data_IF_302954841888
#
_entry.id   IF_302954841888
#
_cell.length_a   1.000
_cell.length_b   1.000
_cell.length_c   1.000
_cell.angle_alpha   90.00
_cell.angle_beta   90.00
_cell.angle_gamma   90.00
#
_symmetry.space_group_name_H-M   'P 1'
#
loop_
_entity.id
_entity.type
_entity.pdbx_description
1 polymer ?
#
# COMPACT_ATOMS: atom_id res chain seq x y z
N UNK A 1 -13.11 -52.78 39.13
CA UNK A 1 -12.41 -53.35 40.40
C UNK A 1 -11.18 -53.20 39.63
N UNK A 2 -9.80 -53.10 40.20
CA UNK A 2 -8.36 -52.93 39.85
C UNK A 2 -7.69 -51.56 39.17
N UNK A 3 -6.61 -50.80 39.85
CA UNK A 3 -5.64 -50.93 41.11
C UNK A 3 -5.16 -49.36 40.86
N UNK A 4 -4.97 -48.95 42.34
CA UNK A 4 -4.39 -47.62 42.02
C UNK A 4 -2.69 -47.67 42.21
N UNK A 5 -2.40 -47.01 41.18
CA UNK A 5 -0.50 -47.28 41.92
C UNK A 5 -0.17 -46.21 42.17
N UNK A 6 0.64 -45.53 43.51
CA UNK A 6 0.89 -44.60 44.19
C UNK A 6 2.15 -44.68 43.73
N UNK A 7 3.09 -43.51 43.67
CA UNK A 7 4.12 -43.46 44.53
C UNK A 7 5.06 -42.63 43.92
N UNK A 8 6.35 -41.70 43.92
CA UNK A 8 6.57 -40.54 45.10
C UNK A 8 6.56 -39.61 44.53
N UNK A 9 6.53 -38.53 45.70
CA UNK A 9 7.09 -37.08 45.39
C UNK A 9 8.78 -36.46 45.92
N UNK A 10 8.76 -36.05 45.06
CA UNK A 10 10.44 -35.46 45.43
C UNK A 10 11.38 -34.53 43.60
N UNK A 11 11.19 -33.47 44.36
CA UNK A 11 11.92 -32.66 43.05
C UNK A 11 11.80 -31.29 43.05
N UNK A 12 12.97 -30.46 43.86
CA UNK A 12 12.12 -28.90 43.90
C UNK A 12 13.18 -28.33 42.12
N UNK A 13 12.64 -26.74 41.95
CA UNK A 13 13.08 -26.32 41.17
C UNK A 13 12.70 -26.28 39.68
N UNK A 14 11.68 -25.45 38.90
CA UNK A 14 12.52 -24.24 37.88
C UNK A 14 11.03 -23.15 38.39
N UNK A 15 11.05 -22.15 38.34
CA UNK A 15 9.90 -20.94 37.95
C UNK A 15 9.82 -20.85 36.58
N UNK A 16 9.43 -21.73 36.28
CA UNK A 16 8.19 -21.45 35.03
C UNK A 16 7.19 -20.14 35.89
N UNK A 17 7.35 -19.15 35.56
CA UNK A 17 6.21 -18.13 35.71
C UNK A 17 5.15 -19.07 34.24
N UNK A 18 4.20 -19.14 35.11
CA UNK A 18 2.84 -19.54 34.37
C UNK A 18 2.46 -18.49 32.83
N UNK A 19 3.13 -18.65 31.89
CA UNK A 19 2.91 -17.88 31.01
C UNK A 19 1.66 -17.19 30.56
N UNK A 20 0.33 -18.20 31.01
CA UNK A 20 -0.71 -17.60 31.44
C UNK A 20 -2.01 -16.77 32.24
N UNK A 21 -0.45 -16.50 33.46
CA UNK A 21 -1.24 -15.49 34.41
C UNK A 21 -0.59 -13.57 33.54
N UNK A 22 0.60 -13.97 32.93
CA UNK A 22 0.91 -12.64 32.05
C UNK A 22 -0.05 -12.00 31.15
N UNK A 23 -0.42 -12.73 30.40
CA UNK A 23 -1.69 -12.42 29.72
C UNK A 23 -3.05 -11.88 30.22
N UNK A 24 -3.50 -12.26 31.11
CA UNK A 24 -4.67 -11.71 32.12
C UNK A 24 -4.71 -10.65 33.17
N UNK A 25 -2.92 -10.09 32.85
CA UNK A 25 -2.45 -9.02 33.46
C UNK A 25 -2.36 -7.57 32.78
N UNK A 26 -2.78 -8.35 31.29
CA UNK A 26 -2.43 -6.78 30.26
C UNK A 26 -3.47 -6.02 30.51
N UNK A 27 -3.88 -4.48 30.64
CA UNK A 27 -4.53 -4.08 30.83
C UNK A 27 -5.63 -3.81 29.19
N UNK A 28 -6.59 -3.71 29.23
CA UNK A 28 -7.89 -3.83 28.47
C UNK A 28 -7.17 -2.86 27.09
N UNK A 29 -6.81 -1.44 27.19
CA UNK A 29 -6.24 -0.98 26.14
C UNK A 29 -4.92 -1.27 25.38
N UNK A 30 -4.57 -2.29 25.87
CA UNK A 30 -2.61 -2.64 25.52
C UNK A 30 -3.40 -3.82 24.66
N UNK A 31 -4.03 -4.50 25.26
CA UNK A 31 -4.68 -6.35 24.51
C UNK A 31 -5.48 -5.68 23.27
N UNK A 32 -6.35 -4.51 23.17
CA UNK A 32 -6.75 -4.25 22.40
C UNK A 32 -6.15 -3.34 21.46
N UNK A 33 -4.95 -2.69 21.70
CA UNK A 33 -4.12 -2.28 20.37
C UNK A 33 -3.01 -3.10 20.08
N UNK A 34 -3.11 -4.75 20.73
CA UNK A 34 -2.38 -5.48 20.38
C UNK A 34 -3.35 -6.83 18.73
N UNK A 35 -4.49 -6.68 19.41
CA UNK A 35 -5.07 -6.93 18.89
C UNK A 35 -5.63 -6.37 17.35
N UNK A 36 -5.49 -5.08 17.42
CA UNK A 36 -6.01 -3.79 16.21
C UNK A 36 -4.95 -4.39 15.32
N UNK A 37 -3.59 -4.20 16.03
CA UNK A 37 -2.35 -4.84 15.19
C UNK A 37 -1.90 -5.69 14.34
N UNK A 38 -2.98 -7.04 14.95
CA UNK A 38 -3.13 -8.50 14.09
C UNK A 38 -3.41 -8.23 12.66
N UNK A 39 -1.97 -8.73 11.83
CA UNK A 39 -2.59 -9.12 10.40
C UNK A 39 -3.81 -9.26 10.26
N UNK A 40 -4.65 -9.14 9.46
CA UNK A 40 -5.86 -9.74 9.30
C UNK A 40 -6.84 -9.82 7.41
N UNK A 41 -5.46 -10.21 7.00
CA UNK A 41 -5.50 -10.35 5.64
C UNK A 41 -4.69 -9.14 4.96
N UNK A 42 -4.75 -9.52 3.40
CA UNK A 42 -4.40 -8.47 2.64
C UNK A 42 -5.49 -7.13 2.67
N UNK A 43 -5.03 -6.11 2.24
CA UNK A 43 -6.23 -4.51 2.54
C UNK A 43 -7.37 -4.82 1.42
N UNK A 44 -7.33 -5.61 0.55
CA UNK A 44 -8.49 -5.84 -0.64
C UNK A 44 -9.11 -7.14 -0.10
N UNK A 45 -8.45 -7.92 0.85
CA UNK A 45 -8.82 -9.39 0.97
C UNK A 45 -8.79 -9.55 2.38
N UNK A 46 -9.20 -8.56 3.19
CA UNK A 46 -9.15 -9.13 4.74
C UNK A 46 -10.18 -10.74 5.10
N UNK A 47 -9.19 -11.41 5.99
CA UNK A 47 -9.81 -12.70 6.72
C UNK A 47 -10.27 -12.35 8.12
N UNK A 48 -12.00 -12.35 7.73
CA UNK A 48 -12.90 -11.33 9.40
C UNK A 48 -12.65 -12.53 10.48
N UNK A 49 -12.16 -13.30 9.86
CA UNK A 49 -11.77 -15.00 10.73
C UNK A 49 -10.76 -14.56 12.19
N UNK A 50 -9.73 -13.88 11.52
CA UNK A 50 -8.97 -13.24 12.60
C UNK A 50 -9.40 -12.82 14.29
N UNK A 51 -10.09 -11.80 13.76
CA UNK A 51 -11.01 -11.22 14.95
C UNK A 51 -11.89 -12.06 15.81
N UNK A 52 -12.80 -13.28 15.12
CA UNK A 52 -13.27 -14.14 15.31
C UNK A 52 -12.47 -15.05 16.34
N UNK A 53 -11.64 -15.57 15.72
CA UNK A 53 -10.78 -15.87 16.88
C UNK A 53 -9.71 -15.74 17.87
N UNK A 54 -9.48 -14.55 17.77
CA UNK A 54 -9.32 -13.69 19.05
C UNK A 54 -10.13 -13.17 19.73
N UNK A 55 -11.56 -13.17 19.68
CA UNK A 55 -12.36 -13.19 20.81
C UNK A 55 -12.77 -14.70 21.11
N UNK A 56 -12.61 -15.76 21.17
CA UNK A 56 -12.89 -17.07 20.89
C UNK A 56 -11.53 -17.60 22.10
N UNK A 57 -10.50 -16.88 22.21
CA UNK A 57 -9.32 -17.48 23.28
C UNK A 57 -9.58 -17.62 24.83
N UNK A 58 -10.07 -16.88 25.13
CA UNK A 58 -10.73 -16.93 26.88
C UNK A 58 -11.71 -15.82 27.28
N UNK A 59 -12.27 -15.74 28.09
CA UNK A 59 -13.54 -14.67 28.58
C UNK A 59 -13.23 -14.00 28.24
N UNK A 60 -11.82 -13.03 29.05
CA UNK A 60 -11.68 -11.99 28.91
C UNK A 60 -11.00 -11.37 27.76
N UNK A 61 -10.43 -12.02 26.77
CA UNK A 61 -9.91 -11.78 25.43
C UNK A 61 -11.45 -11.08 24.92
N UNK A 62 -12.49 -12.71 25.26
CA UNK A 62 -13.83 -12.02 24.25
C UNK A 62 -14.25 -10.76 24.83
N UNK A 63 -14.24 -10.29 25.71
CA UNK A 63 -15.03 -9.07 26.64
C UNK A 63 -14.51 -8.12 26.17
N UNK A 64 -12.81 -7.62 25.89
CA UNK A 64 -11.91 -7.23 25.38
C UNK A 64 -12.88 -6.87 23.94
N UNK A 65 -12.51 -7.68 23.10
CA UNK A 65 -12.78 -7.80 21.67
C UNK A 65 -13.87 -7.17 21.52
N UNK A 66 -15.46 -7.77 21.69
CA UNK A 66 -16.56 -7.47 22.29
C UNK A 66 -16.37 -5.87 22.11
N UNK A 67 -15.85 -4.93 23.53
CA UNK A 67 -15.88 -4.16 23.50
C UNK A 67 -14.81 -3.01 22.82
N UNK A 68 -13.89 -3.59 21.69
CA UNK A 68 -13.28 -2.90 20.85
C UNK A 68 -13.43 -2.48 19.58
N UNK A 69 -14.79 -1.68 19.41
CA UNK A 69 -16.16 -2.13 18.11
C UNK A 69 -14.96 -1.93 16.71
N UNK A 70 -13.86 -1.10 17.08
CA UNK A 70 -12.50 -0.89 15.95
C UNK A 70 -12.24 -2.23 15.25
N UNK A 71 -12.41 -3.20 16.23
CA UNK A 71 -11.79 -4.75 15.36
C UNK A 71 -13.29 -5.44 14.54
N UNK A 72 -14.20 -4.74 14.54
CA UNK A 72 -15.10 -4.80 14.11
C UNK A 72 -15.77 -4.08 12.73
N UNK A 73 -15.16 -3.50 12.46
CA UNK A 73 -15.54 -1.81 11.69
C UNK A 73 -15.40 -2.05 10.44
N UNK A 74 -14.57 -3.34 9.80
CA UNK A 74 -14.35 -3.73 8.63
C UNK A 74 -15.18 -4.68 8.20
N UNK A 75 -16.44 -4.60 7.42
CA UNK A 75 -17.41 -5.14 6.76
C UNK A 75 -17.32 -5.66 5.80
N UNK A 76 -16.98 -6.98 5.56
CA UNK A 76 -16.97 -7.59 3.96
C UNK A 76 -17.70 -8.08 3.70
N UNK A 77 -18.12 -7.79 2.34
CA UNK A 77 -18.68 -9.17 1.23
C UNK A 77 -18.05 -9.88 0.58
N UNK A 78 -18.06 -10.66 0.22
CA UNK A 78 -17.35 -11.94 -0.83
C UNK A 78 -18.66 -12.60 -1.36
N UNK A 79 -19.33 -13.44 -0.54
CA UNK A 79 -20.81 -14.27 -1.33
C UNK A 79 -21.91 -13.90 -0.48
N UNK A 80 -22.84 -14.59 -0.43
CA UNK A 80 -24.39 -14.61 0.27
C UNK A 80 -23.42 -15.38 1.78
N UNK A 81 -22.80 -15.94 2.20
CA UNK A 81 -22.79 -16.49 3.23
C UNK A 81 -21.87 -15.84 4.21
N UNK A 82 -21.38 -14.88 3.60
CA UNK A 82 -20.36 -13.56 4.40
C UNK A 82 -21.64 -12.69 4.76
N UNK A 83 -23.18 -12.97 4.87
CA UNK A 83 -24.43 -11.83 5.08
C UNK A 83 -24.44 -11.77 6.71
N UNK A 84 -24.07 -12.90 7.32
CA UNK A 84 -24.53 -13.22 8.86
C UNK A 84 -23.30 -12.79 9.31
N UNK A 85 -21.89 -13.02 9.20
CA UNK A 85 -21.05 -11.92 9.38
C UNK A 85 -20.96 -11.01 9.66
N UNK A 86 -21.51 -10.36 8.38
CA UNK A 86 -21.20 -8.99 8.14
C UNK A 86 -22.34 -7.96 9.37
N UNK A 87 -23.29 -8.56 9.35
CA UNK A 87 -24.44 -8.35 10.24
C UNK A 87 -23.89 -8.51 12.18
N UNK A 88 -23.37 -9.43 12.14
CA UNK A 88 -22.52 -9.92 13.46
C UNK A 88 -21.51 -8.78 13.76
N UNK A 89 -21.24 -8.75 12.58
CA UNK A 89 -19.28 -7.33 12.59
C UNK A 89 -20.07 -5.97 12.94
N UNK A 90 -21.20 -5.52 12.36
CA UNK A 90 -21.94 -4.28 12.26
C UNK A 90 -22.70 -4.02 13.77
N UNK A 91 -22.82 -5.35 13.93
CA UNK A 91 -23.72 -5.17 15.69
C UNK A 91 -22.52 -4.84 16.77
N UNK A 92 -21.56 -5.45 16.81
CA UNK A 92 -20.30 -5.44 17.52
C UNK A 92 -19.20 -4.01 17.16
N UNK A 93 -19.27 -3.36 15.75
CA UNK A 93 -19.20 -2.12 15.57
C UNK A 93 -19.08 -1.04 16.63
N UNK A 94 -20.42 -1.26 16.85
CA UNK A 94 -21.27 -0.08 17.70
C UNK A 94 -21.19 1.28 16.60
N UNK A 95 -20.55 2.61 17.10
CA UNK A 95 -20.55 3.69 16.66
C UNK A 95 -19.40 4.12 16.03
N UNK A 96 -18.33 2.89 15.52
CA UNK A 96 -17.16 3.14 14.82
C UNK A 96 -16.97 3.79 13.65
N UNK A 97 -16.30 4.12 12.82
CA UNK A 97 -16.63 4.97 11.40
C UNK A 97 -15.96 3.83 10.62
N UNK A 98 -16.85 2.97 9.61
CA UNK A 98 -17.03 1.44 8.98
C UNK A 98 -15.79 2.09 7.94
N UNK A 99 -15.29 0.64 7.39
CA UNK A 99 -14.91 0.44 5.89
C UNK A 99 -15.67 -0.61 5.13
N UNK A 100 -16.07 -0.40 4.36
CA UNK A 100 -17.23 -1.73 3.83
C UNK A 100 -16.53 -2.04 2.43
N UNK A 101 -16.28 -3.22 2.36
CA UNK A 101 -16.01 -4.11 1.17
C UNK A 101 -16.51 -4.68 -0.06
N UNK A 102 -16.92 -4.19 -0.79
CA UNK A 102 -18.58 -4.98 -1.72
C UNK A 102 -17.57 -5.75 -2.77
N UNK A 103 -17.04 -7.18 -2.40
CA UNK A 103 -15.88 -7.79 -3.31
C UNK A 103 -16.44 -8.80 -4.22
N UNK A 104 -16.31 -9.37 -5.41
CA UNK A 104 -16.56 -11.13 -5.56
C UNK A 104 -15.70 -11.47 -5.72
N UNK A 105 -15.73 -12.66 -5.19
CA UNK A 105 -14.65 -13.99 -5.23
C UNK A 105 -14.65 -14.25 -6.94
N UNK A 106 -14.16 -14.69 -7.79
CA UNK A 106 -14.09 -14.63 -9.16
C UNK A 106 -14.61 -16.06 -9.64
N UNK A 107 -14.69 -17.14 -8.38
CA UNK A 107 -14.67 -18.38 -8.48
C UNK A 107 -16.17 -18.44 -8.29
N UNK A 108 -17.51 -17.70 -7.26
CA UNK A 108 -18.49 -18.08 -6.73
C UNK A 108 -19.69 -17.70 -7.23
N UNK A 109 -19.37 -17.43 -8.61
CA UNK A 109 -20.86 -17.33 -9.80
C UNK A 109 -21.34 -15.78 -9.20
N UNK A 110 -22.32 -15.18 -10.26
CA UNK A 110 -22.60 -14.00 -9.62
C UNK A 110 -23.44 -13.95 -8.30
N UNK A 111 -22.87 -12.71 -7.74
CA UNK A 111 -24.12 -12.45 -6.33
C UNK A 111 -24.67 -11.42 -6.05
N UNK A 112 -25.27 -11.26 -5.20
CA UNK A 112 -26.55 -10.39 -4.68
C UNK A 112 -25.86 -8.87 -4.07
N UNK A 113 -24.84 -8.04 -4.72
CA UNK A 113 -23.69 -6.99 -4.01
C UNK A 113 -24.80 -6.10 -3.48
N UNK A 114 -26.13 -6.46 -4.55
CA UNK A 114 -27.44 -5.08 -4.19
C UNK A 114 -28.00 -5.39 -2.71
N UNK A 115 -28.31 -6.69 -1.84
CA UNK A 115 -28.71 -6.91 -0.71
C UNK A 115 -27.35 -6.87 -0.09
N UNK A 116 -26.26 -6.83 -0.27
CA UNK A 116 -25.08 -6.52 0.56
C UNK A 116 -25.04 -5.11 1.05
N UNK A 117 -25.25 -4.22 -0.27
CA UNK A 117 -25.34 -2.93 0.38
C UNK A 117 -26.53 -2.49 1.03
N UNK A 118 -27.88 -3.11 0.49
CA UNK A 118 -28.75 -2.93 1.95
C UNK A 118 -28.21 -3.18 3.06
N UNK A 119 -27.83 -3.83 3.48
CA UNK A 119 -27.56 -4.49 5.09
C UNK A 119 -26.35 -3.26 5.23
N UNK A 120 -25.93 -2.61 4.98
CA UNK A 120 -24.94 -1.29 5.73
C UNK A 120 -25.18 -0.61 5.20
N UNK A 121 -26.66 -0.11 4.26
CA UNK A 121 -26.81 1.24 4.21
C UNK A 121 -27.77 1.92 5.32
N UNK A 122 -28.27 1.14 6.31
CA UNK A 122 -28.29 1.90 7.46
C UNK A 122 -27.44 2.57 8.25
N UNK A 123 -25.96 2.40 8.11
CA UNK A 123 -24.81 2.54 8.92
C UNK A 123 -24.02 4.00 7.54
N UNK A 124 -24.42 4.15 6.95
CA UNK A 124 -24.15 5.11 5.72
C UNK A 124 -23.48 6.72 6.59
N UNK A 125 -24.01 7.33 7.18
CA UNK A 125 -22.95 8.51 8.16
C UNK A 125 -21.86 8.13 8.33
N UNK A 126 -21.39 6.30 8.77
CA UNK A 126 -20.44 6.05 10.13
C UNK A 126 -19.12 5.47 8.75
N UNK A 127 -19.52 5.69 7.47
CA UNK A 127 -18.44 5.17 6.37
C UNK A 127 -17.33 6.18 6.01
N UNK A 128 -16.28 5.20 5.93
CA UNK A 128 -15.03 6.31 5.83
C UNK A 128 -14.73 5.78 4.59
N UNK A 129 -14.63 4.39 4.31
CA UNK A 129 -13.94 3.43 2.93
C UNK A 129 -14.98 2.74 2.72
N UNK A 130 -15.29 2.71 1.16
CA UNK A 130 -15.96 1.92 0.52
C UNK A 130 -14.81 1.31 -0.82
N UNK A 131 -15.05 0.17 -0.59
CA UNK A 131 -14.19 -0.66 -1.85
C UNK A 131 -15.70 -1.32 -2.54
N UNK A 132 -15.48 -1.13 -3.88
CA UNK A 132 -16.21 -1.92 -5.03
C UNK A 132 -15.22 -2.72 -5.50
N UNK A 133 -16.16 -4.41 -5.56
CA UNK A 133 -15.52 -5.08 -7.41
C UNK A 133 -16.84 -4.64 -8.49
N UNK A 134 -16.07 -3.93 -9.29
CA UNK A 134 -16.88 -3.66 -10.54
C UNK A 134 -16.60 -4.97 -11.49
N UNK A 135 -16.73 -5.96 -11.33
CA UNK A 135 -16.22 -7.08 -12.40
C UNK A 135 -17.44 -7.39 -12.78
N UNK A 136 -18.77 -7.53 -12.01
CA UNK A 136 -19.94 -7.56 -12.12
C UNK A 136 -20.50 -6.34 -12.90
N UNK A 137 -20.87 -5.62 -13.62
CA UNK A 137 -21.83 -4.81 -13.63
C UNK A 137 -23.15 -4.41 -13.42
N UNK A 138 -23.71 -5.74 -13.60
CA UNK A 138 -25.45 -5.53 -13.38
C UNK A 138 -25.42 -5.67 -12.07
N UNK A 139 -24.84 -5.89 -10.82
CA UNK A 139 -24.94 -5.97 -9.63
C UNK A 139 -24.10 -4.68 -8.95
N UNK A 140 -22.96 -4.11 -9.51
CA UNK A 140 -22.19 -2.95 -9.33
C UNK A 140 -23.02 -2.19 -9.38
N UNK A 141 -23.84 -2.03 -10.58
CA UNK A 141 -24.63 -0.94 -10.95
C UNK A 141 -25.71 -0.61 -10.25
N UNK A 142 -26.33 -1.88 -9.32
CA UNK A 142 -28.02 -1.87 -8.25
C UNK A 142 -27.24 -1.01 -7.31
N UNK A 143 -25.96 -1.87 -6.97
CA UNK A 143 -25.31 -1.44 -5.82
C UNK A 143 -25.11 -0.06 -5.44
N UNK A 144 -24.45 0.54 -6.31
CA UNK A 144 -24.25 1.99 -6.36
C UNK A 144 -25.90 2.85 -6.59
N UNK A 145 -26.67 2.09 -7.56
CA UNK A 145 -27.60 3.13 -7.72
C UNK A 145 -28.63 3.36 -6.24
N UNK A 146 -28.47 2.33 -5.81
CA UNK A 146 -29.03 2.28 -4.17
C UNK A 146 -28.59 3.32 -3.44
N UNK A 147 -27.14 3.14 -3.13
CA UNK A 147 -26.34 4.10 -2.51
C UNK A 147 -26.28 5.72 -2.87
N UNK A 148 -26.41 5.88 -4.05
CA UNK A 148 -26.83 7.27 -4.65
C UNK A 148 -28.40 7.75 -4.59
N UNK A 149 -29.25 6.80 -4.70
CA UNK A 149 -30.27 7.40 -3.98
C UNK A 149 -30.43 7.28 -2.66
N UNK A 150 -30.09 6.91 -1.82
CA UNK A 150 -30.55 6.71 -0.18
C UNK A 150 -29.59 8.27 -0.14
N UNK A 151 -28.33 8.48 -0.66
CA UNK A 151 -27.92 10.01 0.11
C UNK A 151 -28.70 11.35 -0.65
N UNK A 152 -29.46 11.02 -1.68
CA UNK A 152 -30.14 11.89 -2.60
C UNK A 152 -31.33 12.41 -1.42
N UNK A 153 -32.20 11.18 -1.35
CA UNK A 153 -33.41 11.61 -0.78
C UNK A 153 -33.20 11.60 0.77
N UNK A 154 -31.91 11.45 1.39
CA UNK A 154 -31.63 11.63 2.67
C UNK A 154 -30.14 12.14 3.02
N UNK A 155 -29.68 13.93 2.50
CA UNK A 155 -28.62 14.42 2.42
C UNK A 155 -28.03 14.01 3.82
N UNK A 156 -28.59 14.51 5.01
CA UNK A 156 -28.04 13.97 6.35
C UNK A 156 -27.33 12.74 6.62
N UNK A 157 -27.99 11.68 5.63
CA UNK A 157 -27.46 10.54 5.34
C UNK A 157 -26.04 10.54 4.88
N UNK A 158 -25.44 11.21 4.30
CA UNK A 158 -24.14 11.10 3.42
C UNK A 158 -23.36 11.06 4.01
N UNK A 159 -21.80 10.22 3.67
CA UNK A 159 -20.86 10.04 4.63
C UNK A 159 -19.76 10.70 4.55
N UNK A 160 -18.75 11.04 4.96
CA UNK A 160 -17.50 11.64 5.37
C UNK A 160 -16.60 10.50 5.04
N UNK A 161 -16.83 9.99 3.43
CA UNK A 161 -16.28 8.99 2.53
C UNK A 161 -14.52 9.36 2.58
N UNK A 162 -13.44 8.78 2.98
CA UNK A 162 -12.35 9.29 3.12
C UNK A 162 -12.01 8.54 1.63
N UNK A 163 -11.88 7.51 1.87
CA UNK A 163 -11.39 6.43 0.58
C UNK A 163 -13.06 5.90 -0.26
N UNK A 164 -12.64 6.07 -1.21
CA UNK A 164 -13.47 5.12 -2.31
C UNK A 164 -12.31 4.63 -3.43
N UNK A 165 -12.95 3.29 -3.73
CA UNK A 165 -11.85 2.22 -4.59
C UNK A 165 -12.75 1.88 -5.52
N UNK A 166 -12.90 1.53 -6.87
CA UNK A 166 -13.54 0.75 -8.05
C UNK A 166 -12.20 0.01 -8.28
N UNK A 167 -12.38 -1.40 -8.51
CA UNK A 167 -11.57 -2.31 -8.64
C UNK A 167 -12.53 -3.80 -10.00
N UNK A 168 -11.44 -4.04 -10.72
CA UNK A 168 -12.50 -4.91 -11.66
C UNK A 168 -11.15 -5.74 -12.08
N UNK A 169 -11.22 -7.73 -12.12
CA UNK A 169 -10.66 -8.56 -12.35
C UNK A 169 -11.13 -8.68 -14.22
N UNK A 170 -9.48 -8.86 -14.93
CA UNK A 170 -9.66 -9.48 -15.76
C UNK A 170 -9.99 -8.45 -16.79
N UNK A 171 -10.04 -6.89 -16.50
CA UNK A 171 -10.13 -5.50 -17.79
C UNK A 171 -11.18 -5.52 -18.59
N UNK A 172 -12.81 -5.73 -17.89
CA UNK A 172 -13.95 -5.46 -18.84
C UNK A 172 -14.33 -4.16 -18.78
N UNK A 173 -14.43 -3.78 -19.92
CA UNK A 173 -14.78 -2.49 -20.92
C UNK A 173 -15.99 -1.68 -20.21
N UNK A 174 -15.72 -0.66 -19.22
CA UNK A 174 -17.09 0.03 -18.25
C UNK A 174 -17.95 0.36 -19.76
N UNK A 175 -19.34 0.01 -19.95
CA UNK A 175 -20.51 0.40 -20.52
C UNK A 175 -20.99 2.03 -20.04
N UNK A 176 -21.32 2.86 -21.12
CA UNK A 176 -21.43 4.13 -20.96
C UNK A 176 -22.50 4.44 -19.75
N UNK A 177 -23.46 3.56 -19.00
CA UNK A 177 -24.05 3.89 -18.06
C UNK A 177 -23.66 3.50 -16.82
N UNK A 178 -22.40 2.56 -16.56
CA UNK A 178 -21.51 2.64 -15.66
C UNK A 178 -20.30 3.83 -15.42
N UNK A 179 -20.07 4.30 -16.26
CA UNK A 179 -18.90 5.66 -16.53
C UNK A 179 -20.18 6.45 -15.98
N UNK A 180 -21.35 6.62 -16.18
CA UNK A 180 -22.06 7.77 -15.60
C UNK A 180 -22.01 7.58 -14.31
N UNK A 181 -22.00 6.34 -13.86
CA UNK A 181 -23.04 6.62 -12.29
C UNK A 181 -21.36 6.30 -11.61
N UNK A 182 -20.32 6.28 -12.01
CA UNK A 182 -18.93 6.15 -11.25
C UNK A 182 -19.00 7.84 -10.84
N UNK A 183 -18.67 7.76 -12.05
CA UNK A 183 -18.99 10.20 -11.99
C UNK A 183 -19.67 11.26 -11.10
N UNK A 184 -21.13 9.79 -11.27
CA UNK A 184 -22.06 10.80 -10.22
C UNK A 184 -22.28 10.11 -9.11
N UNK A 185 -21.22 9.18 -8.67
CA UNK A 185 -20.80 8.38 -7.06
C UNK A 185 -19.57 9.49 -7.03
N UNK A 186 -18.52 10.08 -7.64
CA UNK A 186 -17.60 10.70 -6.89
C UNK A 186 -18.03 11.83 -6.52
N UNK A 187 -19.36 12.44 -7.42
CA UNK A 187 -19.93 13.83 -7.04
C UNK A 187 -20.41 13.69 -5.85
N UNK A 188 -21.58 12.94 -5.73
CA UNK A 188 -22.29 12.95 -4.72
C UNK A 188 -21.46 12.56 -2.86
N UNK A 189 -20.72 11.47 -3.33
CA UNK A 189 -20.06 10.94 -1.96
C UNK A 189 -18.53 11.66 -1.77
N UNK A 190 -17.84 12.65 -2.70
CA UNK A 190 -17.17 13.25 -1.86
C UNK A 190 -15.48 12.86 -1.47
N UNK A 191 -15.23 11.82 -1.71
CA UNK A 191 -14.38 11.07 -1.69
C UNK A 191 -12.83 12.24 -1.24
N UNK A 192 -12.28 12.41 -0.22
CA UNK A 192 -11.13 12.59 -0.34
C UNK A 192 -10.06 11.85 -1.10
N UNK A 193 -10.10 10.77 -1.05
CA UNK A 193 -8.67 9.51 -1.93
C UNK A 193 -10.14 8.64 -2.82
N UNK A 194 -9.58 8.78 -4.05
CA UNK A 194 -9.64 7.97 -5.16
C UNK A 194 -8.84 7.03 -5.86
N UNK A 195 -9.38 5.72 -5.67
CA UNK A 195 -8.74 4.47 -6.58
C UNK A 195 -9.45 3.97 -7.50
N UNK A 196 -8.61 3.68 -8.18
CA UNK A 196 -9.37 2.59 -9.86
C UNK A 196 -7.97 1.54 -9.83
N UNK A 197 -8.64 0.45 -9.34
CA UNK A 197 -7.70 -0.87 -10.22
C UNK A 197 -8.35 -1.67 -11.21
N UNK A 198 -7.70 -1.65 -11.96
CA UNK A 198 -8.13 -2.51 -13.54
C UNK A 198 -9.55 -1.64 -14.24
N UNK A 199 -10.06 -0.49 -13.17
CA UNK A 199 -10.71 0.13 -14.17
C UNK A 199 -10.40 1.20 -14.92
N UNK A 200 -10.84 2.20 -15.80
CA UNK A 200 -10.64 3.53 -16.66
C UNK A 200 -11.02 4.03 -16.12
N UNK A 201 -10.39 5.09 -15.32
CA UNK A 201 -11.08 6.53 -15.23
C UNK A 201 -12.15 7.38 -15.83
N UNK A 202 -13.39 7.52 -15.79
CA UNK A 202 -14.27 8.46 -16.98
C UNK A 202 -13.30 9.86 -17.09
N UNK A 203 -13.34 10.59 -18.36
CA UNK A 203 -12.63 11.99 -18.39
C UNK A 203 -13.63 12.74 -17.68
N UNK A 204 -13.61 13.63 -16.15
CA UNK A 204 -14.16 14.60 -15.09
C UNK A 204 -14.62 16.02 -15.96
N UNK A 205 -15.37 16.45 -15.83
CA UNK A 205 -15.47 17.92 -15.88
C UNK A 205 -14.38 18.92 -14.55
N UNK A 206 -14.45 18.07 -13.44
CA UNK A 206 -13.46 18.71 -12.46
C UNK A 206 -13.84 17.67 -11.29
N UNK A 207 -12.79 18.04 -10.26
CA UNK A 207 -13.03 16.96 -8.66
C UNK A 207 -12.01 17.50 -8.22
N UNK A 208 -12.54 18.84 -7.48
CA UNK A 208 -11.59 19.50 -6.60
C UNK A 208 -11.19 19.20 -5.53
N UNK A 209 -11.94 18.37 -4.82
CA UNK A 209 -12.01 17.96 -3.33
C UNK A 209 -10.63 17.04 -3.42
N UNK A 210 -10.88 16.26 -4.53
CA UNK A 210 -9.61 14.88 -4.32
C UNK A 210 -8.30 15.28 -4.24
N UNK A 211 -7.61 14.66 -3.10
CA UNK A 211 -6.40 14.87 -2.52
C UNK A 211 -5.68 13.88 -3.08
N UNK A 212 -6.02 12.32 -3.32
CA UNK A 212 -5.41 11.37 -3.23
C UNK A 212 -5.70 10.50 -4.46
N UNK A 213 -4.69 10.53 -5.70
CA UNK A 213 -5.23 9.27 -6.46
C UNK A 213 -4.48 8.39 -6.79
N UNK A 214 -4.95 7.51 -6.74
CA UNK A 214 -4.20 5.52 -6.80
C UNK A 214 -5.00 5.21 -8.54
N UNK A 215 -4.22 4.87 -9.01
CA UNK A 215 -3.92 4.35 -10.69
C UNK A 215 -3.52 3.18 -10.64
N UNK A 216 -4.29 2.13 -10.85
CA UNK A 216 -3.43 0.80 -10.18
C UNK A 216 -3.83 -0.28 -11.58
N UNK A 217 -2.79 -0.91 -12.09
CA UNK A 217 -2.69 -1.83 -12.60
C UNK A 217 -4.29 -2.01 -13.78
N UNK A 218 -3.86 -0.22 -14.64
CA UNK A 218 -4.75 -0.25 -16.06
C UNK A 218 -4.44 -0.94 -16.98
N UNK A 219 -4.91 -2.25 -17.25
CA UNK A 219 -4.72 -3.13 -18.40
C UNK A 219 -5.56 -2.07 -19.69
N UNK A 220 -4.68 -2.44 -20.72
CA UNK A 220 -4.97 -1.94 -21.91
C UNK A 220 -5.65 -3.25 -22.94
N UNK A 221 -7.03 -3.47 -22.96
CA UNK A 221 -7.48 -4.01 -23.94
C UNK A 221 -6.97 -3.15 -25.15
N UNK A 222 -7.05 -4.03 -26.09
CA UNK A 222 -6.31 -3.10 -27.44
C UNK A 222 -6.70 -1.89 -28.35
N UNK A 223 -7.61 -1.30 -27.38
CA UNK A 223 -7.75 0.40 -27.91
C UNK A 223 -8.02 1.58 -27.06
N UNK A 224 -7.75 1.09 -25.94
CA UNK A 224 -8.16 2.17 -24.96
C UNK A 224 -7.78 3.17 -23.90
N UNK A 225 -6.10 3.08 -23.75
CA UNK A 225 -5.80 4.19 -23.42
C UNK A 225 -4.33 4.86 -24.25
N UNK A 226 -4.53 6.17 -24.90
CA UNK A 226 -3.78 6.96 -25.22
C UNK A 226 -3.04 7.76 -24.17
N UNK A 227 -1.93 9.09 -24.07
CA UNK A 227 -1.38 9.58 -23.37
C UNK A 227 -1.77 10.78 -23.52
N UNK A 228 -2.52 11.17 -24.49
CA UNK A 228 -3.58 12.23 -24.08
C UNK A 228 -4.80 12.22 -23.36
N UNK A 229 -5.68 10.78 -23.48
CA UNK A 229 -6.56 10.33 -22.78
C UNK A 229 -6.26 10.42 -21.10
N UNK A 230 -4.95 9.76 -21.04
CA UNK A 230 -4.34 10.07 -19.71
C UNK A 230 -4.03 11.15 -19.19
N UNK A 231 -3.61 12.25 -19.88
CA UNK A 231 -3.24 13.68 -19.50
C UNK A 231 -4.69 14.17 -18.89
N UNK A 232 -6.06 13.83 -20.05
CA UNK A 232 -7.01 14.65 -19.39
C UNK A 232 -7.86 14.15 -18.69
N UNK A 233 -7.40 12.74 -17.83
CA UNK A 233 -7.77 12.40 -16.53
C UNK A 233 -7.11 13.29 -15.14
N UNK A 234 -5.90 13.53 -15.79
CA UNK A 234 -5.10 13.51 -14.39
C UNK A 234 -5.17 15.45 -14.44
N UNK A 235 -5.96 15.66 -15.77
CA UNK A 235 -5.82 17.15 -15.63
C UNK A 235 -7.47 17.82 -15.20
N UNK A 236 -8.04 16.55 -14.35
CA UNK A 236 -9.74 17.38 -13.44
C UNK A 236 -9.09 16.94 -11.96
N UNK A 237 -7.55 16.78 -11.73
CA UNK A 237 -7.39 17.25 -10.20
C UNK A 237 -6.58 17.94 -9.50
N UNK A 238 -7.32 19.04 -9.55
CA UNK A 238 -6.26 20.15 -9.56
C UNK A 238 -5.33 20.52 -8.15
N UNK A 239 -6.13 19.86 -7.23
CA UNK A 239 -5.92 20.35 -5.45
C UNK A 239 -5.33 18.63 -5.39
N UNK A 240 -4.57 17.78 -6.12
CA UNK A 240 -4.01 17.13 -6.17
C UNK A 240 -2.88 16.95 -5.25
N UNK A 241 -2.62 16.29 -3.55
CA UNK A 241 -1.64 16.46 -3.00
C UNK A 241 -1.41 14.99 -3.09
N UNK A 242 -1.30 13.96 -3.44
CA UNK A 242 -0.61 12.31 -3.65
C UNK A 242 -1.17 11.90 -5.00
N UNK A 243 0.00 11.33 -5.98
CA UNK A 243 -0.61 10.83 -7.11
C UNK A 243 0.29 9.32 -6.69
N UNK A 244 -0.48 8.96 -7.23
CA UNK A 244 0.24 6.82 -7.06
C UNK A 244 0.13 6.23 -8.20
N UNK A 245 0.93 5.72 -9.10
CA UNK A 245 0.67 5.07 -10.33
C UNK A 245 1.39 4.07 -10.34
N UNK A 246 0.40 2.77 -10.66
CA UNK A 246 1.03 1.35 -10.41
C UNK A 246 0.32 0.68 -11.55
N UNK A 247 1.62 -0.06 -12.17
CA UNK A 247 1.30 -1.29 -13.16
C UNK A 247 0.51 -0.69 -14.43
N UNK A 248 0.55 1.00 -15.02
CA UNK A 248 -0.24 1.02 -15.74
C UNK A 248 0.30 0.81 -17.27
N UNK A 249 -0.10 0.26 -17.86
CA UNK A 249 0.13 -0.50 -19.14
C UNK A 249 0.53 0.49 -20.31
N UNK A 250 0.84 -0.01 -21.40
CA UNK A 250 1.62 1.16 -22.86
C UNK A 250 0.49 1.78 -23.44
N UNK A 251 0.81 2.96 -23.23
CA UNK A 251 -0.31 3.91 -24.20
C UNK A 251 0.30 4.24 -25.75
N UNK A 252 -0.44 3.81 -26.59
CA UNK A 252 -0.84 3.63 -28.19
C UNK A 252 -0.09 5.49 -28.11
N UNK A 253 0.80 6.03 -29.34
CA UNK A 253 0.61 7.18 -29.59
C UNK A 253 2.49 7.62 -29.56
N UNK A 254 2.91 8.25 -30.89
CA UNK A 254 4.17 9.24 -30.92
C UNK A 254 4.13 10.15 -30.07
N UNK A 255 4.92 10.32 -29.39
CA UNK A 255 5.30 11.52 -28.50
C UNK A 255 5.53 12.93 -29.49
N UNK A 256 4.12 13.22 -29.56
CA UNK A 256 3.74 15.11 -30.24
C UNK A 256 3.70 15.82 -28.93
N UNK A 257 4.43 16.76 -28.66
CA UNK A 257 4.50 17.35 -27.57
C UNK A 257 4.10 16.69 -26.19
N UNK A 258 4.82 16.87 -25.41
CA UNK A 258 4.66 16.66 -23.75
C UNK A 258 3.48 18.11 -23.18
N UNK A 259 2.53 17.63 -23.44
CA UNK A 259 1.40 18.46 -22.69
C UNK A 259 1.62 18.93 -21.28
N UNK A 260 2.25 20.01 -20.68
CA UNK A 260 2.20 20.37 -18.97
C UNK A 260 1.37 20.16 -18.57
N UNK A 261 1.48 18.86 -17.23
CA UNK A 261 0.30 18.48 -16.70
C UNK A 261 0.81 19.36 -15.06
N UNK A 262 0.40 20.49 -14.49
CA UNK A 262 0.27 21.52 -13.38
C UNK A 262 -0.05 20.92 -12.27
N UNK A 263 0.58 20.46 -10.92
CA UNK A 263 -0.28 20.17 -9.42
C UNK A 263 0.57 20.96 -8.64
N UNK A 264 -0.14 22.28 -8.04
CA UNK A 264 0.80 22.96 -7.60
C UNK A 264 0.48 22.52 -5.60
N UNK A 265 -0.27 21.56 -5.29
CA UNK A 265 -0.30 21.18 -4.42
C UNK A 265 0.31 19.25 -3.92
N UNK A 266 0.74 19.43 -5.25
CA UNK A 266 1.17 17.74 -5.20
C UNK A 266 2.61 17.48 -4.34
N UNK A 267 2.46 16.70 -3.28
CA UNK A 267 3.38 16.40 -2.44
C UNK A 267 4.44 15.13 -2.40
N UNK A 268 3.56 13.94 -2.67
CA UNK A 268 3.86 13.00 -3.36
C UNK A 268 3.41 12.48 -4.26
N UNK A 269 4.85 12.24 -5.13
CA UNK A 269 4.41 11.13 -6.61
C UNK A 269 5.39 9.57 -6.26
N UNK A 270 4.62 8.83 -6.81
CA UNK A 270 4.84 7.04 -6.84
C UNK A 270 4.56 6.65 -8.11
N UNK A 271 5.25 6.01 -8.32
CA UNK A 271 5.34 5.19 -9.88
C UNK A 271 5.94 3.68 -9.43
N UNK A 272 5.41 2.91 -9.89
CA UNK A 272 5.38 1.64 -9.67
C UNK A 272 5.26 0.45 -10.37
N UNK A 273 6.03 -0.23 -11.66
CA UNK A 273 5.56 -0.77 -12.47
C UNK A 273 4.85 -0.55 -13.74
N UNK A 274 4.53 -1.16 -14.69
CA UNK A 274 4.02 -0.95 -15.46
C UNK A 274 4.76 -0.34 -16.92
N UNK A 275 4.08 0.55 -17.95
CA UNK A 275 4.88 1.06 -18.90
C UNK A 275 6.24 1.92 -18.75
N UNK A 276 7.02 1.82 -19.36
CA UNK A 276 8.46 2.87 -19.67
C UNK A 276 8.05 4.27 -20.18
N UNK A 277 7.29 3.94 -21.08
CA UNK A 277 6.47 5.07 -22.20
C UNK A 277 5.87 6.32 -21.26
N UNK A 278 4.70 5.41 -20.60
CA UNK A 278 3.80 5.98 -19.41
C UNK A 278 4.99 6.42 -18.11
N UNK A 279 5.95 5.94 -17.87
CA UNK A 279 6.53 6.88 -16.84
C UNK A 279 7.66 8.10 -17.51
N UNK A 280 8.23 7.81 -18.65
CA UNK A 280 9.00 8.71 -19.02
C UNK A 280 7.88 10.06 -19.70
N UNK A 281 6.71 9.88 -20.01
CA UNK A 281 5.70 10.75 -19.75
C UNK A 281 5.34 11.77 -18.94
N UNK A 282 4.93 11.03 -17.72
CA UNK A 282 4.91 11.32 -16.69
C UNK A 282 6.12 12.48 -16.21
N UNK A 283 7.00 11.66 -16.14
CA UNK A 283 8.47 12.37 -15.63
C UNK A 283 8.99 13.55 -16.63
N UNK A 284 8.41 14.00 -17.46
CA UNK A 284 8.36 15.04 -18.55
C UNK A 284 7.63 16.36 -18.23
N UNK A 285 6.36 15.65 -18.26
CA UNK A 285 5.10 16.31 -18.54
C UNK A 285 4.83 17.07 -17.02
N UNK A 286 5.13 16.46 -15.73
CA UNK A 286 4.75 16.64 -14.71
C UNK A 286 5.06 18.26 -13.76
N UNK A 287 4.74 19.09 -13.64
CA UNK A 287 5.07 20.29 -12.54
C UNK A 287 4.44 20.42 -11.47
N UNK A 288 5.20 19.74 -10.29
CA UNK A 288 5.42 20.01 -8.80
C UNK A 288 5.89 20.60 -8.26
N UNK A 289 5.82 21.84 -7.69
CA UNK A 289 6.62 22.63 -7.43
C UNK A 289 6.72 23.15 -5.36
N UNK A 290 5.65 21.72 -5.30
CA UNK A 290 5.62 21.28 -3.99
C UNK A 290 5.90 19.93 -3.13
N UNK A 291 6.88 19.45 -4.57
CA UNK A 291 6.66 17.98 -4.13
C UNK A 291 7.86 17.38 -3.40
N UNK A 292 7.41 17.16 -2.34
CA UNK A 292 8.69 16.42 -0.97
C UNK A 292 9.04 14.88 -1.12
N UNK A 293 8.09 13.94 -1.74
CA UNK A 293 8.97 12.75 -1.75
C UNK A 293 8.26 12.22 -3.13
N UNK A 294 9.50 11.49 -3.37
CA UNK A 294 9.14 10.96 -4.61
C UNK A 294 9.42 9.42 -4.86
N UNK A 295 9.19 8.61 -5.15
CA UNK A 295 9.17 7.39 -5.20
C UNK A 295 8.88 6.47 -6.67
N UNK A 296 10.21 5.89 -6.91
CA UNK A 296 10.17 4.99 -8.02
C UNK A 296 10.41 3.84 -7.95
N UNK A 297 9.52 2.72 -8.50
CA UNK A 297 9.53 1.38 -8.60
C UNK A 297 9.69 0.55 -9.89
N UNK A 298 10.68 1.44 -10.89
CA UNK A 298 10.96 1.07 -12.05
C UNK A 298 12.22 0.76 -12.16
N UNK A 299 12.65 0.23 -13.58
CA UNK A 299 14.27 0.15 -14.35
C UNK A 299 14.61 1.45 -14.58
N UNK A 300 15.58 2.19 -13.54
CA UNK A 300 16.44 3.51 -13.36
C UNK A 300 16.83 3.67 -14.26
N UNK A 301 17.82 2.33 -15.16
CA UNK A 301 18.54 2.38 -16.20
C UNK A 301 18.19 2.92 -17.12
N UNK A 302 16.70 2.49 -17.96
CA UNK A 302 16.01 3.14 -19.27
C UNK A 302 15.81 4.09 -18.75
N UNK A 303 15.25 4.61 -17.97
CA UNK A 303 14.50 6.34 -17.28
C UNK A 303 15.79 7.08 -16.78
N UNK A 304 16.74 7.16 -16.86
CA UNK A 304 17.62 7.82 -16.07
C UNK A 304 17.98 9.35 -16.12
N UNK A 305 17.63 9.37 -17.93
CA UNK A 305 17.88 10.91 -17.97
C UNK A 305 16.47 11.77 -17.77
N UNK A 306 15.47 11.04 -18.08
CA UNK A 306 14.01 11.14 -17.24
C UNK A 306 14.10 11.91 -16.21
N UNK A 307 14.32 10.43 -15.02
CA UNK A 307 14.54 11.44 -13.73
C UNK A 307 15.33 11.95 -13.62
N UNK A 308 16.66 12.33 -13.65
CA UNK A 308 18.07 13.50 -13.60
C UNK A 308 16.96 14.76 -14.18
N UNK A 309 15.84 15.34 -15.34
CA UNK A 309 15.61 16.00 -15.75
C UNK A 309 14.46 16.37 -14.78
N UNK A 310 13.84 15.42 -13.98
CA UNK A 310 12.58 15.72 -13.59
C UNK A 310 13.21 16.01 -12.27
N UNK A 311 14.52 15.54 -11.46
CA UNK A 311 14.86 15.79 -10.33
C UNK A 311 15.82 17.18 -10.58
N UNK A 312 16.19 17.74 -11.96
CA UNK A 312 17.03 18.85 -11.62
C UNK A 312 15.89 20.24 -11.22
N UNK A 313 14.80 19.54 -12.38
CA UNK A 313 13.84 20.78 -12.21
C UNK A 313 12.66 20.98 -10.83
N UNK A 314 13.26 19.71 -10.00
CA UNK A 314 12.02 20.12 -8.70
C UNK A 314 13.01 19.76 -7.08
N UNK A 315 14.64 20.11 -8.15
CA UNK A 315 15.61 20.37 -6.55
C UNK A 315 15.19 21.12 -5.48
N UNK A 316 14.77 22.11 -5.69
CA UNK A 316 14.23 22.54 -4.01
C UNK A 316 13.74 22.33 -3.43
N UNK A 317 12.62 21.15 -4.19
CA UNK A 317 11.37 21.12 -3.24
C UNK A 317 11.47 19.23 -2.74
N UNK A 318 12.37 18.62 -3.55
CA UNK A 318 13.04 17.14 -2.92
C UNK A 318 12.85 17.09 -1.84
N UNK A 319 12.92 16.44 -0.62
CA UNK A 319 13.83 15.96 0.30
C UNK A 319 13.19 14.29 0.50
N UNK A 320 12.71 13.62 0.07
CA UNK A 320 12.56 12.30 0.12
C UNK A 320 12.69 11.60 -1.21
N UNK A 321 13.49 10.64 -1.53
CA UNK A 321 13.57 9.94 -2.77
C UNK A 321 13.65 8.51 -1.95
N UNK A 322 12.79 7.71 -2.62
CA UNK A 322 12.99 6.27 -2.81
C UNK A 322 13.04 5.35 -4.14
N UNK A 323 14.19 4.53 -4.66
CA UNK A 323 14.59 3.98 -5.51
C UNK A 323 14.30 2.43 -5.45
N UNK A 324 13.70 1.79 -6.27
CA UNK A 324 13.58 0.00 -6.15
C UNK A 324 15.39 -0.13 -7.02
N UNK A 325 15.76 0.18 -7.68
CA UNK A 325 17.19 0.09 -8.17
C UNK A 325 18.39 1.22 -8.24
N UNK A 326 19.56 1.38 -7.64
CA UNK A 326 20.43 2.20 -8.45
C UNK A 326 21.17 1.30 -9.36
N UNK A 327 22.20 2.08 -10.01
CA UNK A 327 23.18 1.91 -11.25
C UNK A 327 24.26 3.16 -10.97
N UNK A 328 25.51 2.39 -11.29
CA UNK A 328 26.86 3.27 -10.85
C UNK A 328 26.59 4.78 -11.21
N UNK A 329 26.09 5.30 -13.04
CA UNK A 329 25.98 6.09 -13.79
C UNK A 329 24.66 6.76 -13.07
N UNK A 330 23.55 5.78 -12.35
CA UNK A 330 22.64 7.10 -11.57
C UNK A 330 22.71 7.71 -10.11
N UNK A 331 23.91 7.52 -9.85
CA UNK A 331 24.10 7.52 -7.93
C UNK A 331 24.42 8.99 -8.38
N UNK A 332 24.74 9.57 -9.33
CA UNK A 332 25.20 10.44 -9.61
C UNK A 332 24.13 12.23 -9.70
N UNK A 333 22.76 11.26 -9.65
CA UNK A 333 21.66 12.11 -9.95
C UNK A 333 21.43 12.64 -8.59
N UNK A 334 21.79 12.21 -7.55
CA UNK A 334 21.58 12.87 -5.77
C UNK A 334 22.34 14.08 -5.62
N UNK A 335 22.69 14.05 -6.85
CA UNK A 335 23.75 15.29 -6.67
C UNK A 335 22.99 16.62 -7.09
N UNK A 336 21.89 16.32 -7.87
CA UNK A 336 20.50 16.88 -8.40
C UNK A 336 19.62 17.69 -7.31
N UNK A 337 19.85 16.66 -5.84
CA UNK A 337 18.78 16.98 -4.75
C UNK A 337 19.28 17.64 -3.45
N UNK A 338 20.20 18.54 -3.52
CA UNK A 338 20.60 18.87 -2.46
C UNK A 338 20.46 18.70 -1.38
N UNK A 339 18.74 18.94 -1.09
CA UNK A 339 18.33 19.32 0.02
C UNK A 339 17.58 17.90 0.55
N UNK A 340 18.03 16.52 0.06
CA UNK A 340 17.41 15.70 0.69
C UNK A 340 17.96 14.91 1.73
N UNK A 341 16.60 14.80 2.38
CA UNK A 341 16.73 14.57 4.38
C UNK A 341 16.59 12.94 4.44
N UNK A 342 15.77 12.06 3.20
CA UNK A 342 16.17 10.56 3.34
C UNK A 342 16.12 10.18 2.03
N UNK A 343 17.00 9.20 1.46
CA UNK A 343 17.16 8.26 0.70
C UNK A 343 16.53 6.47 1.16
N UNK A 344 15.79 6.57 0.68
CA UNK A 344 15.88 4.94 0.55
C UNK A 344 15.82 3.84 -0.52
N UNK A 345 16.08 2.37 -0.52
CA UNK A 345 16.15 2.10 -1.19
C UNK A 345 15.08 0.51 -0.89
N UNK A 346 14.12 0.37 -1.88
CA UNK A 346 12.93 0.08 -1.67
C UNK A 346 12.76 -1.10 -3.12
N UNK A 347 12.39 -2.61 -2.68
CA UNK A 347 12.74 -3.45 -3.32
C UNK A 347 13.23 -4.90 -3.40
N UNK A 348 13.68 -6.06 -4.04
CA UNK A 348 13.55 -7.04 -3.72
C UNK A 348 15.22 -7.13 -3.32
N UNK A 349 15.85 -6.67 -3.85
CA UNK A 349 17.38 -6.76 -3.74
C UNK A 349 18.33 -5.28 -3.55
N UNK A 350 18.66 -4.82 -2.35
CA UNK A 350 19.29 -3.77 -1.86
C UNK A 350 20.92 -3.85 -2.45
N UNK A 351 21.61 -5.05 -1.99
CA UNK A 351 22.86 -5.32 -2.33
C UNK A 351 23.43 -4.68 -3.69
N UNK A 352 23.36 -5.07 -4.81
CA UNK A 352 24.03 -4.38 -6.04
C UNK A 352 23.71 -3.21 -6.12
N UNK A 353 22.50 -1.80 -5.95
CA UNK A 353 22.60 -0.73 -5.27
C UNK A 353 23.85 -0.57 -4.38
N UNK A 354 23.47 -0.63 -3.35
CA UNK A 354 24.99 -0.31 -2.32
C UNK A 354 25.94 -0.75 -2.91
N UNK A 355 26.27 -1.83 -3.50
CA UNK A 355 27.56 -1.91 -4.13
C UNK A 355 28.27 -1.19 -5.34
N UNK A 356 27.12 -0.52 -6.14
CA UNK A 356 27.04 0.78 -7.31
C UNK A 356 27.25 1.78 -6.78
N UNK A 357 26.47 2.21 -5.17
CA UNK A 357 26.77 3.46 -4.51
C UNK A 357 28.30 3.38 -3.97
N UNK A 358 28.83 2.89 -3.18
CA UNK A 358 29.81 2.62 -3.22
C UNK A 358 30.76 3.05 -4.22
N UNK A 359 30.55 2.46 -5.74
CA UNK A 359 31.82 2.27 -6.80
C UNK A 359 31.51 3.56 -7.19
N UNK A 360 30.51 4.44 -7.06
CA UNK A 360 30.43 5.96 -7.57
C UNK A 360 30.85 6.95 -6.51
N UNK A 361 30.50 6.25 -5.16
CA UNK A 361 31.20 7.57 -4.14
C UNK A 361 32.93 7.60 -3.66
N UNK A 362 33.38 6.52 -4.49
CA UNK A 362 35.01 6.50 -4.12
C UNK A 362 35.89 6.93 -5.34
N UNK A 363 35.15 7.44 -6.51
CA UNK A 363 35.03 8.38 -7.41
C UNK A 363 35.77 9.68 -7.29
N UNK A 364 37.17 10.04 -7.68
CA UNK A 364 38.11 11.28 -7.39
C UNK A 364 36.84 12.33 -7.57
N UNK A 365 36.47 12.40 -8.84
CA UNK A 365 35.36 13.71 -9.31
C UNK A 365 33.91 13.96 -8.60
N UNK A 366 33.86 12.91 -7.90
CA UNK A 366 32.08 12.68 -7.78
C UNK A 366 32.13 13.63 -6.31
N UNK A 367 31.05 14.67 -6.01
CA UNK A 367 30.75 15.22 -4.79
C UNK A 367 29.54 13.52 -4.14
N UNK A 368 29.85 13.72 -3.03
CA UNK A 368 29.48 12.72 -2.35
C UNK A 368 28.30 13.33 -1.82
N UNK A 369 26.74 12.72 -2.20
CA UNK A 369 25.68 13.18 -1.65
C UNK A 369 25.11 13.33 -0.10
N UNK A 370 24.73 14.44 0.22
CA UNK A 370 24.51 14.31 1.71
C UNK A 370 23.11 14.01 1.93
N UNK A 371 22.70 13.10 2.89
CA UNK A 371 21.49 12.92 3.09
C UNK A 371 21.42 12.26 4.71
N UNK A 372 20.96 12.97 5.62
CA UNK A 372 20.81 12.27 7.16
C UNK A 372 20.34 11.23 7.50
N UNK A 373 19.17 10.66 6.66
CA UNK A 373 18.86 9.23 6.89
C UNK A 373 19.09 8.39 6.21
N UNK A 374 19.20 6.89 6.19
CA UNK A 374 18.83 6.09 4.95
C UNK A 374 18.17 5.13 5.53
N UNK A 375 16.95 4.74 4.61
CA UNK A 375 16.46 3.37 4.76
C UNK A 375 16.60 2.48 3.77
N UNK A 376 16.31 1.53 4.44
CA UNK A 376 16.33 0.09 3.26
C UNK A 376 15.04 -1.13 3.41
N UNK A 377 14.34 -0.94 2.73
CA UNK A 377 13.18 -2.01 2.67
C UNK A 377 13.18 -3.13 1.41
N UNK A 378 14.14 -4.30 1.54
CA UNK A 378 14.44 -5.39 0.91
C UNK A 378 13.70 -6.76 1.29
N UNK A 379 13.78 -7.42 0.04
CA UNK A 379 12.93 -8.25 0.43
C UNK A 379 14.21 -9.19 1.01
N UNK A 380 15.42 -9.35 0.79
CA UNK A 380 16.49 -9.76 1.49
C UNK A 380 17.86 -8.95 1.59
N UNK A 381 18.31 -9.02 2.64
CA UNK A 381 19.57 -8.34 2.68
C UNK A 381 20.89 -9.39 2.81
N UNK A 382 21.79 -9.27 2.62
CA UNK A 382 22.82 -10.32 2.59
C UNK A 382 24.07 -9.97 3.08
N UNK A 383 24.74 -10.42 3.70
CA UNK A 383 26.15 -10.26 4.29
C UNK A 383 27.37 -9.36 3.41
N UNK A 384 27.07 -9.69 2.18
CA UNK A 384 27.74 -8.46 1.09
C UNK A 384 27.18 -7.25 0.85
N UNK A 385 25.73 -7.02 1.09
CA UNK A 385 24.94 -6.15 1.21
C UNK A 385 25.44 -5.54 2.43
N UNK A 386 25.83 -5.92 3.03
CA UNK A 386 25.81 -5.30 4.79
C UNK A 386 27.24 -4.40 4.54
N UNK A 387 28.41 -4.97 4.16
CA UNK A 387 29.68 -4.41 4.19
C UNK A 387 29.76 -3.09 3.22
N UNK A 388 29.09 -3.46 2.21
CA UNK A 388 28.70 -2.18 0.70
C UNK A 388 28.08 -1.05 1.78
N UNK A 389 26.86 -1.53 2.88
CA UNK A 389 26.33 -0.31 4.27
C UNK A 389 27.22 -0.04 4.60
N UNK A 390 28.41 -0.64 5.39
CA UNK A 390 28.96 -0.46 6.30
C UNK A 390 30.17 0.67 5.34
N UNK A 391 30.48 0.71 4.37
CA UNK A 391 31.40 1.41 3.61
C UNK A 391 30.61 2.60 3.05
N UNK A 392 29.52 2.71 2.82
CA UNK A 392 28.58 3.74 2.89
C UNK A 392 28.75 4.46 3.95
N UNK A 393 28.53 4.02 4.67
CA UNK A 393 28.36 4.96 6.39
C UNK A 393 29.65 5.78 6.47
N UNK A 394 30.78 4.31 6.42
CA UNK A 394 32.17 5.42 6.39
C UNK A 394 32.30 6.52 5.33
N UNK A 395 31.37 6.78 4.24
CA UNK A 395 31.59 7.63 3.12
C UNK A 395 30.77 8.66 3.21
N UNK A 396 29.51 8.89 4.05
CA UNK A 396 28.61 9.82 4.47
C UNK A 396 28.32 9.49 5.98
N UNK A 397 28.17 11.04 6.59
CA UNK A 397 28.05 11.18 7.51
C UNK A 397 26.15 10.96 8.15
N UNK A 398 25.67 9.66 8.35
CA UNK A 398 24.32 9.30 8.74
C UNK A 398 23.83 9.72 9.84
N UNK A 399 22.96 10.64 9.91
CA UNK A 399 22.25 10.45 11.36
C UNK A 399 21.61 9.35 11.38
N UNK A 400 20.74 8.87 11.12
CA UNK A 400 20.04 7.86 11.44
C UNK A 400 19.97 6.56 9.92
N UNK A 401 19.63 5.18 10.54
CA UNK A 401 19.63 4.40 9.87
C UNK A 401 17.98 3.58 10.27
N UNK A 402 17.73 3.28 9.04
CA UNK A 402 16.33 1.54 9.15
C UNK A 402 16.32 0.80 8.46
N UNK A 403 16.29 -0.38 8.55
CA UNK A 403 16.54 -1.56 7.67
C UNK A 403 15.57 -2.80 7.99
N UNK A 404 14.36 -2.94 7.13
CA UNK A 404 13.57 -3.62 6.92
C UNK A 404 13.49 -4.59 5.60
N UNK A 405 14.15 -5.89 5.79
CA UNK A 405 14.46 -6.86 4.93
C UNK A 405 14.17 -8.56 5.74
N UNK A 406 14.09 -9.26 5.10
CA UNK A 406 14.60 -10.78 5.13
C UNK A 406 15.97 -10.84 5.56
N UNK A 407 16.21 -11.50 7.11
CA UNK A 407 17.77 -11.68 6.89
C UNK A 407 18.36 -12.69 5.78
N UNK A 408 19.34 -12.51 5.17
CA UNK A 408 20.50 -13.32 4.39
C UNK A 408 21.54 -13.65 5.30
N UNK A 409 21.44 -13.46 6.47
CA UNK A 409 22.72 -14.38 7.46
C UNK A 409 22.53 -15.69 7.41
N UNK A 410 23.78 -16.43 7.56
CA UNK A 410 23.52 -17.50 8.45
C UNK A 410 23.81 -17.76 9.68
N UNK A 411 23.99 -17.09 9.97
CA UNK A 411 24.28 -17.14 11.84
C UNK A 411 23.40 -15.71 12.32
N UNK A 412 22.91 -16.08 13.10
CA UNK A 412 22.61 -15.05 14.40
C UNK A 412 23.75 -13.92 15.05
N UNK A 413 24.73 -14.41 15.10
CA UNK A 413 26.51 -14.29 16.02
C UNK A 413 26.55 -13.02 15.04
N UNK A 414 26.49 -13.12 13.74
CA UNK A 414 27.04 -12.06 12.80
C UNK A 414 26.22 -11.24 12.76
N UNK A 415 24.88 -11.64 12.20
CA UNK A 415 23.53 -10.38 12.46
C UNK A 415 24.24 -9.69 13.65
N UNK A 416 24.05 -9.83 14.78
CA UNK A 416 24.02 -9.12 16.00
C UNK A 416 25.50 -8.13 16.04
N UNK A 417 26.38 -8.98 15.98
CA UNK A 417 27.97 -7.60 15.70
C UNK A 417 27.21 -6.50 14.43
N UNK A 418 26.52 -6.88 13.12
CA UNK A 418 26.87 -5.89 12.06
C UNK A 418 25.78 -5.18 12.61
N UNK A 419 25.17 -5.17 13.36
CA UNK A 419 23.86 -4.64 14.19
C UNK A 419 24.71 -3.64 15.13
N UNK A 420 25.37 -4.25 16.12
CA UNK A 420 25.93 -3.43 17.24
C UNK A 420 26.91 -2.61 16.24
N UNK A 421 27.85 -3.21 15.19
CA UNK A 421 28.48 -1.87 14.46
C UNK A 421 28.30 -0.88 14.44
N UNK A 422 26.56 -0.67 13.52
CA UNK A 422 25.80 0.22 13.22
C UNK A 422 25.82 1.05 14.64
N UNK A 423 24.85 0.45 15.05
CA UNK A 423 24.26 1.41 17.17
C UNK A 423 25.26 2.30 17.33
N UNK A 424 26.76 1.39 17.05
CA UNK A 424 28.01 2.32 17.23
C UNK A 424 28.73 3.40 16.55
N UNK A 425 27.49 4.20 15.56
CA UNK A 425 28.23 4.56 14.53
C UNK A 425 26.87 5.73 14.43
N UNK A 426 25.70 5.21 14.03
CA UNK A 426 24.71 5.96 13.17
C UNK A 426 22.82 5.52 14.35
N UNK A 427 22.19 6.38 14.45
CA UNK A 427 21.27 6.31 14.98
C UNK A 427 20.14 5.08 14.24
N UNK A 428 20.47 3.57 14.84
CA UNK A 428 19.49 3.31 13.91
C UNK A 428 18.07 2.42 14.96
N UNK A 429 17.18 3.62 13.69
CA UNK A 429 15.52 3.64 14.23
C UNK A 429 15.03 2.45 13.95
N UNK A 430 15.08 1.43 12.73
CA UNK A 430 14.59 0.33 13.00
C UNK A 430 15.82 -0.83 12.02
N UNK A 431 15.79 -2.07 12.85
CA UNK A 431 16.41 -3.03 12.45
C UNK A 431 15.78 -4.30 12.60
N UNK A 432 15.12 -4.50 11.40
CA UNK A 432 13.81 -5.93 11.29
C UNK A 432 14.27 -6.48 10.19
N UNK A 433 14.72 -7.64 10.48
CA UNK A 433 14.97 -8.86 9.32
C UNK A 433 14.56 -9.75 9.53
N UNK A 434 13.08 -9.80 10.03
CA UNK A 434 12.27 -11.09 10.34
C UNK A 434 10.80 -10.67 9.35
N UNK A 435 11.09 -8.97 8.43
CA UNK A 435 10.13 -8.44 7.54
C UNK A 435 9.77 -8.91 6.37
N UNK A 436 8.15 -9.94 6.33
CA UNK A 436 7.71 -10.05 5.14
C UNK A 436 7.37 -8.94 4.69
N UNK A 437 7.92 -8.88 3.34
CA UNK A 437 7.17 -7.75 2.68
C UNK A 437 5.83 -7.32 2.75
N UNK A 438 5.52 -6.31 2.84
CA UNK A 438 3.89 -5.71 2.58
C UNK A 438 3.12 -6.11 1.60
N UNK A 439 1.99 -7.13 1.86
CA UNK A 439 1.25 -7.91 0.61
C UNK A 439 0.48 -6.78 -0.16
N UNK A 440 0.41 -5.62 0.86
CA UNK A 440 -0.58 -4.15 0.22
C UNK A 440 0.53 -3.73 -1.24
N UNK A 441 1.44 -4.25 -1.66
CA UNK A 441 2.77 -3.79 -2.55
C UNK A 441 2.28 -4.87 -3.90
N UNK A 442 2.34 -6.16 -3.58
CA UNK A 442 1.80 -7.10 -4.60
C UNK A 442 0.49 -6.33 -5.63
N UNK A 443 0.44 -5.63 -6.50
CA UNK A 443 -0.62 -5.42 -7.16
C UNK A 443 -1.34 -6.70 -7.52
N UNK A 444 -2.50 -6.62 -7.90
CA UNK A 444 -3.88 -7.30 -8.55
C UNK A 444 -3.27 -8.81 -9.05
N UNK A 445 -1.99 -8.80 -10.42
CA UNK A 445 -2.02 -9.89 -11.09
C UNK A 445 -1.39 -10.95 -10.48
N UNK A 446 -0.24 -10.58 -9.10
CA UNK A 446 0.53 -11.57 -8.56
C UNK A 446 -0.91 -12.86 -8.54
N UNK A 447 -2.05 -13.09 -8.17
CA UNK A 447 -3.06 -13.92 -7.43
C UNK A 447 -3.73 -14.17 -9.15
N UNK A 448 -3.17 -13.21 -10.09
CA UNK A 448 -4.00 -13.80 -11.71
C UNK A 448 -3.04 -14.74 -12.14
N UNK A 449 -2.84 -16.46 -11.79
CA UNK A 449 -2.58 -17.52 -12.52
C UNK A 449 -1.19 -17.80 -11.91
N UNK A 450 -0.79 -19.15 -11.18
CA UNK A 450 0.10 -19.78 -11.10
C UNK A 450 0.32 -20.46 -12.56
N UNK A 451 0.22 -20.09 -13.56
CA UNK A 451 0.50 -20.43 -14.76
C UNK A 451 2.39 -19.91 -15.37
N UNK A 452 3.46 -20.38 -14.52
CA UNK A 452 4.48 -21.12 -15.45
C UNK A 452 3.82 -22.56 -15.26
N UNK A 453 3.99 -23.29 -16.64
CA UNK A 453 4.61 -24.42 -16.80
C UNK A 453 5.87 -24.63 -16.33
N UNK A 454 6.25 -25.52 -15.89
CA UNK A 454 7.82 -25.71 -16.06
C UNK A 454 8.01 -26.07 -17.22
N UNK A 455 8.90 -25.61 -18.00
CA UNK A 455 9.70 -25.68 -19.02
C UNK A 455 10.66 -26.81 -18.39
N UNK A 456 10.36 -28.10 -19.73
CA UNK A 456 11.30 -29.27 -19.74
C UNK A 456 12.12 -29.02 -20.76
#
# INVERSE_FOLDING_TARGET
MMKIITSPKGGKDDGLVETGDLIKRLPPEILSAIFLSVPSGASWAPNPLVHVRLSSVCRYWREIALNTGALWSTITFFDTSSFQLAKLFLSRAKNCALDVILFHKPLAGSWPMSNAAEIVLPTLPRWRTLIMDVGDWTEATRAISLILTCCESKPSMAPRLHNLTFATVGGTTMGDTMRDLVERSIRVLRPDSLSFCGVLPTIPTSYEHVRHLSLQCLVNRPASLSLGYFALILRAYTRLETLRICHVMKARGIERRTDSLSFPALKELSLFGGSLTMAKYILAAVKAPSLRSLQIRLSVQTLQHSIESFLCRHSSSIRELKINRLYSHAARFLQAVPNLEVFALIGSHAGPSLGHMVSAFTQPDVVVPRFPAFEIHAQVLSPEAVESLKAIVGLIPLASLSIRAQSGYAAEEQQDRDKDWFCARVEVVSWNLGYEIDSCNQCYESLAAPNHSPLI
#
